data_IF_885789103801
#
_entry.id   IF_885789103801
#
_cell.length_a   1.000
_cell.length_b   1.000
_cell.length_c   1.000
_cell.angle_alpha   90.00
_cell.angle_beta   90.00
_cell.angle_gamma   90.00
#
_symmetry.space_group_name_H-M   'P 1'
#
loop_
_entity.id
_entity.type
_entity.pdbx_description
1 polymer ?
#
# COMPACT_ATOMS: atom_id res chain seq x y z
N UNK A 1 -6.70 -10.14 -14.12
CA UNK A 1 -5.46 -11.03 -15.11
C UNK A 1 -4.60 -12.07 -14.37
N UNK A 2 -4.97 -13.03 -14.92
CA UNK A 2 -4.52 -14.54 -13.80
C UNK A 2 -3.26 -13.81 -14.88
N UNK A 3 -1.87 -14.31 -14.20
CA UNK A 3 -0.30 -14.22 -14.75
C UNK A 3 -0.19 -15.46 -14.39
N UNK A 4 0.08 -16.11 -15.32
CA UNK A 4 0.57 -17.77 -15.10
C UNK A 4 2.08 -17.49 -15.08
N UNK A 5 3.10 -18.24 -14.77
CA UNK A 5 4.41 -18.71 -14.39
C UNK A 5 4.99 -18.01 -16.14
N UNK A 6 4.67 -18.29 -16.92
CA UNK A 6 5.50 -18.12 -17.94
C UNK A 6 4.61 -16.79 -19.15
N UNK A 7 3.88 -15.72 -18.18
CA UNK A 7 2.96 -14.67 -18.81
C UNK A 7 3.98 -13.47 -19.20
N UNK A 8 5.18 -13.58 -18.09
CA UNK A 8 6.29 -12.29 -18.16
C UNK A 8 7.41 -13.09 -18.28
N UNK A 9 8.41 -13.57 -19.20
CA UNK A 9 10.25 -14.30 -19.48
C UNK A 9 10.69 -13.02 -18.82
N UNK A 10 10.27 -11.66 -19.22
CA UNK A 10 11.09 -10.16 -18.72
C UNK A 10 11.27 -10.36 -17.17
N UNK A 11 10.26 -10.80 -16.69
CA UNK A 11 10.27 -10.49 -14.97
C UNK A 11 11.13 -11.36 -14.29
N UNK A 12 11.44 -12.09 -14.90
CA UNK A 12 12.64 -13.38 -14.63
C UNK A 12 13.99 -12.69 -14.05
N UNK A 13 13.98 -11.79 -15.31
CA UNK A 13 15.58 -11.19 -14.99
C UNK A 13 14.96 -9.67 -14.05
N UNK A 14 14.17 -9.18 -13.88
CA UNK A 14 13.52 -8.03 -12.94
C UNK A 14 13.38 -8.39 -11.55
N UNK A 15 13.25 -9.99 -11.13
CA UNK A 15 13.19 -9.97 -10.19
C UNK A 15 14.59 -10.73 -9.44
N UNK A 16 15.52 -11.13 -10.05
CA UNK A 16 16.55 -11.16 -9.85
C UNK A 16 17.45 -10.19 -9.65
N UNK A 17 17.27 -8.68 -10.10
CA UNK A 17 17.92 -8.08 -10.01
C UNK A 17 17.03 -6.64 -8.85
N UNK A 18 15.78 -7.08 -8.84
CA UNK A 18 14.64 -5.90 -8.28
C UNK A 18 15.83 -4.75 -7.49
N UNK A 19 16.06 -5.40 -6.32
CA UNK A 19 16.32 -4.74 -5.31
C UNK A 19 17.62 -3.45 -5.67
N UNK A 20 18.55 -3.90 -6.87
CA UNK A 20 19.10 -3.48 -7.33
C UNK A 20 18.97 -2.05 -8.38
N UNK A 21 17.44 -2.26 -9.20
CA UNK A 21 16.90 -1.76 -10.04
C UNK A 21 16.45 -0.95 -9.44
N UNK A 22 15.65 -0.48 -8.31
CA UNK A 22 14.75 0.03 -7.60
C UNK A 22 15.16 0.54 -6.90
N UNK A 23 16.12 0.57 -6.04
CA UNK A 23 17.05 1.47 -5.10
C UNK A 23 18.23 1.86 -5.53
N UNK A 24 19.20 1.29 -6.47
CA UNK A 24 20.69 1.68 -7.05
C UNK A 24 19.68 2.47 -8.46
N UNK A 25 19.53 2.00 -9.14
CA UNK A 25 18.77 2.77 -10.58
C UNK A 25 17.80 3.80 -10.45
N UNK A 26 17.07 3.55 -9.58
CA UNK A 26 15.78 4.37 -9.50
C UNK A 26 15.47 5.57 -8.44
N UNK A 27 16.78 5.40 -7.49
CA UNK A 27 16.50 5.90 -6.08
C UNK A 27 15.06 5.88 -5.23
N UNK A 28 14.56 4.93 -5.54
CA UNK A 28 13.37 4.61 -4.49
C UNK A 28 14.11 4.08 -3.40
N UNK A 29 13.19 3.83 -2.36
CA UNK A 29 13.24 2.59 -0.82
C UNK A 29 12.27 1.68 -0.69
N UNK A 30 12.77 0.79 -0.57
CA UNK A 30 12.02 -0.80 -0.31
C UNK A 30 11.61 -0.33 1.42
N UNK A 31 10.02 -0.53 1.34
CA UNK A 31 9.59 -0.86 2.45
C UNK A 31 8.68 -1.74 2.73
N UNK A 32 9.46 -2.99 3.46
CA UNK A 32 8.80 -3.86 4.29
C UNK A 32 7.93 -4.10 4.96
N UNK A 33 6.70 -4.87 4.86
CA UNK A 33 5.59 -5.02 5.90
C UNK A 33 5.66 -5.61 6.91
N UNK A 34 5.42 -4.84 8.38
CA UNK A 34 5.85 -4.92 9.52
C UNK A 34 4.36 -5.89 10.35
N UNK A 35 4.61 -6.51 11.44
CA UNK A 35 3.78 -6.95 12.25
C UNK A 35 2.25 -5.83 12.30
N UNK A 36 2.54 -4.48 12.70
CA UNK A 36 1.61 -3.50 13.01
C UNK A 36 1.26 -3.31 11.41
N UNK A 37 1.55 -3.35 10.16
CA UNK A 37 0.67 -3.13 8.89
C UNK A 37 -0.01 -4.26 9.14
N UNK A 38 0.15 -5.62 9.43
CA UNK A 38 -1.00 -6.70 9.32
C UNK A 38 -2.26 -6.33 10.00
N UNK A 39 -1.49 -5.88 11.75
CA UNK A 39 -3.01 -5.57 12.40
C UNK A 39 -3.81 -4.16 11.63
N UNK A 40 -3.33 -2.99 11.22
CA UNK A 40 -3.43 -2.47 10.75
C UNK A 40 -4.49 -2.68 9.47
N UNK A 41 -3.96 -3.87 9.03
CA UNK A 41 -4.80 -4.24 7.40
C UNK A 41 -6.37 -4.95 8.14
N UNK A 42 -6.52 -5.54 9.15
CA UNK A 42 -7.55 -5.74 9.98
C UNK A 42 -8.62 -4.80 10.03
N UNK A 43 -8.41 -3.64 10.40
CA UNK A 43 -9.17 -2.36 10.71
C UNK A 43 -9.56 -1.50 9.80
N UNK A 44 -9.09 -1.80 8.51
CA UNK A 44 -9.40 -1.38 7.16
C UNK A 44 -10.98 -1.97 7.11
N UNK A 45 -12.01 -1.03 6.32
CA UNK A 45 -13.11 -1.41 6.26
C UNK A 45 -13.03 -2.78 5.00
N UNK A 46 -14.23 -3.13 5.11
CA UNK A 46 -14.90 -4.29 3.83
C UNK A 46 -15.61 -3.40 2.75
N UNK A 47 -14.74 -3.02 2.08
CA UNK A 47 -15.71 -2.69 0.53
C UNK A 47 -15.51 -4.04 -0.27
N UNK A 48 -16.74 -4.09 -1.03
CA UNK A 48 -17.31 -5.01 -1.66
C UNK A 48 -16.39 -4.85 -2.93
N UNK A 49 -16.30 -5.91 -3.47
CA UNK A 49 -15.99 -6.42 -4.53
C UNK A 49 -13.76 -6.04 -4.54
N UNK A 50 -13.58 -5.58 -3.29
CA UNK A 50 -11.98 -5.24 -3.11
C UNK A 50 -11.81 -6.73 -1.77
N UNK A 51 -11.20 -7.59 -2.14
CA UNK A 51 -10.56 -8.45 -1.35
C UNK A 51 -9.18 -9.14 -1.51
N UNK A 52 -9.09 -9.02 -2.24
CA UNK A 52 -7.14 -8.57 -2.19
C UNK A 52 -6.37 -8.44 -0.94
N UNK A 53 -5.88 -9.29 -0.28
CA UNK A 53 -5.27 -9.06 0.99
C UNK A 53 -3.96 -8.23 0.62
N UNK A 54 -3.01 -8.63 -0.03
CA UNK A 54 -2.11 -7.95 -0.53
C UNK A 54 -2.57 -6.06 -0.89
N UNK A 55 -3.62 -5.46 -1.69
CA UNK A 55 -3.93 -4.43 -1.84
C UNK A 55 -4.51 -4.26 -1.17
N UNK A 56 -5.00 -4.47 0.10
CA UNK A 56 -4.93 -3.87 1.17
C UNK A 56 -4.11 -3.67 1.97
N UNK A 57 -3.15 -4.67 2.32
CA UNK A 57 -2.06 -4.32 3.09
C UNK A 57 -1.00 -3.41 2.54
N UNK A 58 -1.35 -2.85 0.87
CA UNK A 58 -0.48 -1.86 0.50
C UNK A 58 -1.34 -0.09 0.96
N UNK A 59 -2.61 -0.74 1.11
CA UNK A 59 -3.28 0.52 1.72
C UNK A 59 -3.52 1.18 3.31
N UNK A 60 -3.41 -0.15 4.30
CA UNK A 60 -3.16 0.13 5.20
C UNK A 60 -1.27 0.67 5.26
N UNK A 61 -0.37 -0.04 4.76
CA UNK A 61 0.67 0.53 5.06
C UNK A 61 1.23 2.25 4.46
N UNK A 62 0.63 2.41 3.99
CA UNK A 62 0.07 4.00 3.10
C UNK A 62 -0.51 4.83 4.44
N UNK A 63 -1.65 4.89 4.73
CA UNK A 63 -2.12 5.21 5.95
C UNK A 63 -1.41 5.40 7.13
N UNK A 64 -1.21 4.16 7.60
CA UNK A 64 -0.31 3.79 8.83
C UNK A 64 1.57 4.78 8.73
N UNK A 65 1.82 5.09 7.46
CA UNK A 65 2.63 5.93 7.50
C UNK A 65 2.80 7.05 6.60
N UNK A 66 1.14 7.75 6.70
CA UNK A 66 1.36 9.42 5.96
C UNK A 66 1.27 9.38 4.25
N UNK A 67 1.35 8.11 3.89
CA UNK A 67 1.90 8.09 2.33
C UNK A 67 0.73 8.16 1.26
N UNK A 68 1.00 8.77 0.28
CA UNK A 68 -0.06 8.95 -0.79
C UNK A 68 0.39 7.50 -1.62
N UNK A 69 -0.75 7.52 -1.74
CA UNK A 69 -0.94 5.31 -2.73
C UNK A 69 -1.15 6.05 -4.44
N UNK A 70 0.56 5.16 -5.05
CA UNK A 70 -0.07 5.51 -6.30
C UNK A 70 -0.75 4.18 -7.10
N UNK A 71 -2.10 4.62 -7.84
CA UNK A 71 -2.48 3.16 -8.02
C UNK A 71 -3.02 3.74 -9.04
N UNK A 72 -3.51 2.53 -9.90
CA UNK A 72 -4.89 2.15 -11.06
C UNK A 72 -6.10 1.55 -10.44
N UNK A 73 -5.92 1.08 -9.43
CA UNK A 73 -7.26 0.31 -8.57
C UNK A 73 -8.28 1.32 -8.27
N UNK A 74 -9.71 1.22 -8.44
CA UNK A 74 -10.72 1.89 -8.48
C UNK A 74 -11.58 1.74 -7.26
N UNK A 75 -10.98 0.57 -6.86
CA UNK A 75 -11.41 0.54 -5.02
C UNK A 75 -11.16 1.59 -4.23
N UNK A 76 -9.36 1.89 -4.71
CA UNK A 76 -8.76 2.68 -3.56
C UNK A 76 -9.53 3.98 -3.22
N UNK A 77 -10.18 4.56 -3.66
CA UNK A 77 -11.25 5.56 -3.50
C UNK A 77 -12.20 5.69 -2.33
N UNK A 78 -12.09 4.58 -1.98
CA UNK A 78 -13.23 4.23 -1.02
C UNK A 78 -12.48 3.95 0.52
N UNK A 79 -10.89 4.26 0.51
CA UNK A 79 -10.29 3.96 1.39
C UNK A 79 -10.09 5.35 1.98
N UNK A 80 -9.85 5.60 3.46
CA UNK A 80 -9.38 7.11 3.81
C UNK A 80 -7.63 7.06 3.91
N UNK A 81 -7.21 7.23 2.57
CA UNK A 81 -5.76 6.84 2.02
C UNK A 81 -5.55 7.91 0.84
N UNK A 82 -4.95 8.85 0.94
CA UNK A 82 -4.25 10.11 -0.16
C UNK A 82 -3.71 9.36 -0.97
N UNK A 83 -3.94 9.58 -2.43
CA UNK A 83 -4.08 8.63 -3.49
C UNK A 83 -3.78 9.38 -4.97
N UNK A 84 -2.90 8.72 -5.31
CA UNK A 84 -3.32 9.71 -7.10
C UNK A 84 -3.22 8.13 -7.71
N UNK A 85 -3.93 8.43 -9.20
CA UNK A 85 -3.84 7.61 -10.25
C UNK A 85 -2.45 7.31 -10.99
N UNK A 86 -2.04 5.74 -10.98
CA UNK A 86 -1.00 5.51 -12.08
C UNK A 86 -1.59 5.81 -13.35
N UNK A 87 -0.84 6.75 -14.34
CA UNK A 87 -1.01 6.71 -15.37
C UNK A 87 -0.17 7.64 -16.46
N UNK A 88 0.09 7.81 -17.60
CA UNK A 88 0.56 9.12 -18.33
C UNK A 88 0.12 10.37 -18.08
N UNK A 89 0.71 11.22 -17.74
CA UNK A 89 0.20 12.24 -17.13
C UNK A 89 -0.98 13.08 -17.96
N UNK A 90 -1.96 13.01 -17.78
CA UNK A 90 -3.27 14.23 -17.73
C UNK A 90 -4.47 14.02 -17.32
N UNK A 91 -4.97 15.01 -15.99
CA UNK A 91 -6.18 15.01 -15.05
C UNK A 91 -5.66 14.68 -13.98
N UNK A 92 -5.23 15.81 -12.93
CA UNK A 92 -5.31 16.01 -11.88
C UNK A 92 -6.52 15.50 -11.11
N UNK A 93 -6.70 14.18 -10.36
CA UNK A 93 -7.66 14.43 -9.77
C UNK A 93 -7.82 15.16 -7.97
N UNK A 94 -8.17 16.20 -8.15
CA UNK A 94 -8.69 17.14 -7.29
C UNK A 94 -8.93 16.64 -5.77
N UNK A 95 -8.78 17.17 -4.54
CA UNK A 95 -8.99 15.91 -3.71
C UNK A 95 -10.56 17.01 -2.76
N UNK A 96 -11.56 16.38 -3.52
CA UNK A 96 -12.64 16.51 -3.00
C UNK A 96 -13.41 15.43 -2.74
N UNK A 97 -13.46 14.62 -1.35
CA UNK A 97 -14.06 13.94 -0.80
C UNK A 97 -13.65 14.09 1.08
N UNK A 98 -13.97 15.50 1.70
CA UNK A 98 -13.70 15.85 2.70
C UNK A 98 -14.77 15.36 3.86
N UNK A 99 -16.45 14.84 2.69
CA UNK A 99 -17.44 14.62 4.13
C UNK A 99 -17.32 13.09 4.16
N UNK A 100 -16.84 12.21 4.16
CA UNK A 100 -16.51 10.95 5.28
C UNK A 100 -15.52 10.82 5.52
N UNK A 101 -15.04 11.58 6.01
CA UNK A 101 -14.08 11.17 7.02
C UNK A 101 -14.06 10.15 8.60
N UNK A 102 -14.27 9.29 8.48
CA UNK A 102 -14.58 8.86 9.44
C UNK A 102 -13.81 9.03 10.08
N UNK A 103 -13.34 8.90 11.00
CA UNK A 103 -12.30 9.58 11.55
C UNK A 103 -11.19 8.05 12.54
N UNK A 104 -10.53 7.33 11.77
CA UNK A 104 -10.26 6.78 12.14
C UNK A 104 -8.86 7.07 13.34
N UNK A 105 -9.05 6.96 14.68
CA UNK A 105 -7.69 7.50 15.33
C UNK A 105 -6.47 7.27 14.58
N UNK A 106 -5.38 7.92 14.83
CA UNK A 106 -4.30 7.60 14.70
C UNK A 106 -3.83 6.43 15.61
N UNK A 107 -3.53 5.01 14.72
CA UNK A 107 -3.04 3.92 15.29
C UNK A 107 -1.42 4.37 15.87
N UNK A 108 -1.76 4.73 17.30
CA UNK A 108 -1.15 4.32 18.41
C UNK A 108 -0.17 3.05 18.13
N UNK A 109 1.19 3.74 18.45
CA UNK A 109 2.08 2.68 18.06
C UNK A 109 1.70 1.94 19.58
N UNK A 110 2.01 0.53 19.27
CA UNK A 110 1.91 -0.51 20.75
C UNK A 110 2.87 0.07 21.14
N UNK A 111 3.21 -0.30 22.34
CA UNK A 111 4.54 -0.18 23.13
C UNK A 111 5.48 -1.25 22.53
N UNK A 112 6.21 -1.49 22.58
CA UNK A 112 7.12 -2.53 22.29
C UNK A 112 7.54 -3.19 23.10
N UNK A 113 6.98 -4.33 23.05
CA UNK A 113 7.32 -4.89 24.60
C UNK A 113 8.71 -5.68 24.25
N UNK A 114 9.52 -5.13 25.34
CA UNK A 114 10.59 -4.76 25.71
C UNK A 114 10.67 -6.84 26.09
N UNK A 115 11.91 -7.42 25.38
CA UNK A 115 11.86 -9.11 25.71
C UNK A 115 12.79 -9.03 26.66
N UNK A 116 12.79 -8.23 28.14
CA UNK A 116 13.49 -8.32 29.04
C UNK A 116 12.70 -8.01 30.63
N UNK A 117 12.24 -8.47 30.18
CA UNK A 117 11.21 -8.97 31.57
C UNK A 117 10.65 -10.66 31.57
N UNK A 118 11.71 -10.99 32.79
CA UNK A 118 11.27 -12.17 33.58
C UNK A 118 11.25 -13.52 32.50
#
# INVERSE_FOLDING_TARGET
>A
MKLSANQWPEAKGLLQDFERLVVDEAGFFLLAPTAVDYLNMTRLPTVDGHKDPMDRLIIAMAIARGLTLVSSDNNTPNYAVEWITAGKGSGGGSPRQRDRIIPVEPLTPIPTVDPQIS
#
